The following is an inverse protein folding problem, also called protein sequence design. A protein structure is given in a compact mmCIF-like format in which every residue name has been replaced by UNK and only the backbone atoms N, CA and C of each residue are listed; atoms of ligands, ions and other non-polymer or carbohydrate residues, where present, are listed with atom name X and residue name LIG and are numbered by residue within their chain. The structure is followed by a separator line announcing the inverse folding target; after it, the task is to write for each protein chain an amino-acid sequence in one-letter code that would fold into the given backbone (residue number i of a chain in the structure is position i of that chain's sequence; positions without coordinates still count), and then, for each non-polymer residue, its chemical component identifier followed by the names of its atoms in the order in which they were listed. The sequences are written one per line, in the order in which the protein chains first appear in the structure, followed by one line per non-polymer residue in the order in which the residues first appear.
data_IF_755608887823
#
_entry.id   IF_755608887823
#
_cell.length_a   1.000
_cell.length_b   1.000
_cell.length_c   1.000
_cell.angle_alpha   90.00
_cell.angle_beta   90.00
_cell.angle_gamma   90.00
#
_symmetry.space_group_name_H-M   'P 1'
#
loop_
_entity.id
_entity.type
_entity.pdbx_description
1 polymer ?
#
# COMPACT_ATOMS: atom_id res chain seq x y z
N UNK A 1 21.58 -43.16 -9.19
CA UNK A 1 21.34 -42.50 -7.57
C UNK A 1 21.40 -41.36 -7.72
N UNK A 2 19.93 -40.81 -7.85
CA UNK A 2 20.27 -39.05 -7.78
C UNK A 2 19.57 -38.73 -5.79
N UNK A 3 20.76 -38.35 -5.53
CA UNK A 3 20.34 -37.51 -4.09
C UNK A 3 19.45 -36.91 -4.11
N UNK A 4 17.99 -36.81 -3.68
CA UNK A 4 17.06 -36.42 -3.64
C UNK A 4 17.21 -35.33 -2.16
N UNK A 5 17.77 -34.30 -2.32
CA UNK A 5 18.74 -33.04 -1.47
C UNK A 5 17.37 -32.54 -0.77
N UNK A 6 16.67 -33.57 0.48
CA UNK A 6 15.69 -32.79 1.29
C UNK A 6 16.16 -31.55 1.73
N UNK A 7 15.62 -30.55 1.20
CA UNK A 7 16.07 -29.02 1.76
C UNK A 7 14.60 -29.06 2.84
N UNK A 8 15.16 -29.71 3.74
CA UNK A 8 13.92 -28.87 5.51
C UNK A 8 14.71 -27.46 5.66
N UNK A 9 14.16 -27.06 4.81
CA UNK A 9 13.77 -25.13 5.04
C UNK A 9 13.06 -25.44 6.90
N UNK A 10 14.21 -25.65 7.85
CA UNK A 10 14.12 -25.27 9.12
C UNK A 10 13.66 -23.73 9.08
N UNK A 11 11.99 -23.31 8.85
CA UNK A 11 11.46 -22.15 8.50
C UNK A 11 11.55 -22.29 10.31
N UNK A 12 12.63 -21.55 10.36
CA UNK A 12 12.48 -20.82 11.87
C UNK A 12 11.81 -19.89 12.04
N UNK A 13 10.92 -20.18 12.45
CA UNK A 13 9.41 -19.08 12.91
C UNK A 13 10.51 -18.89 14.19
N UNK A 14 11.03 -17.75 14.15
CA UNK A 14 12.27 -16.86 15.24
C UNK A 14 10.78 -16.96 16.32
N UNK A 15 11.00 -17.09 17.30
CA UNK A 15 10.21 -17.32 18.39
C UNK A 15 9.84 -15.50 18.57
N UNK A 16 8.59 -14.81 18.82
CA UNK A 16 7.87 -13.46 19.14
C UNK A 16 9.28 -12.86 19.73
N UNK A 17 9.78 -13.50 20.31
CA UNK A 17 10.91 -12.71 21.81
C UNK A 17 11.81 -13.59 21.40
N UNK A 18 13.14 -12.96 21.73
CA UNK A 18 14.63 -13.86 21.89
C UNK A 18 15.43 -12.49 22.57
N UNK A 19 15.96 -13.47 23.84
CA UNK A 19 16.46 -12.40 24.95
C UNK A 19 18.04 -11.40 24.12
N UNK A 20 18.13 -10.48 23.84
CA UNK A 20 19.20 -10.00 23.44
C UNK A 20 19.37 -10.36 22.36
N UNK A 21 17.87 -10.48 21.16
CA UNK A 21 17.83 -10.65 20.15
C UNK A 21 17.46 -9.04 19.25
N UNK A 22 17.39 -9.21 17.96
CA UNK A 22 16.79 -7.75 17.65
C UNK A 22 15.47 -7.90 17.99
N UNK A 23 15.07 -5.85 17.74
CA UNK A 23 14.16 -5.72 18.66
C UNK A 23 13.24 -4.67 16.98
N UNK A 24 12.19 -4.69 17.07
CA UNK A 24 11.20 -4.36 16.20
C UNK A 24 11.05 -2.88 16.69
N UNK A 25 11.14 -1.78 16.24
CA UNK A 25 10.53 -0.68 16.66
C UNK A 25 9.23 -0.46 17.37
N UNK A 26 8.95 -0.20 18.28
CA UNK A 26 8.13 0.56 19.49
C UNK A 26 7.89 -0.78 20.18
N UNK A 27 8.33 -2.35 20.24
CA UNK A 27 8.60 -3.41 21.12
C UNK A 27 9.57 -3.48 22.48
N UNK A 28 9.60 -3.90 23.17
CA UNK A 28 10.30 -4.21 24.45
C UNK A 28 11.54 -4.83 23.64
N UNK A 29 12.76 -4.71 24.06
CA UNK A 29 13.91 -5.38 24.06
C UNK A 29 13.89 -7.19 23.34
N UNK A 30 14.24 -7.59 22.56
CA UNK A 30 14.38 -8.65 21.92
C UNK A 30 12.98 -9.12 21.21
N UNK A 31 12.19 -8.18 21.26
CA UNK A 31 10.48 -8.46 20.51
C UNK A 31 10.70 -7.97 18.59
N UNK A 32 10.51 -8.85 17.76
CA UNK A 32 10.31 -8.64 16.65
C UNK A 32 9.09 -8.67 15.85
N UNK A 33 7.83 -8.72 16.65
CA UNK A 33 6.68 -8.72 16.79
C UNK A 33 5.47 -9.23 17.60
N UNK A 34 4.07 -9.27 17.29
CA UNK A 34 3.60 -9.74 18.16
C UNK A 34 2.70 -11.19 18.28
N UNK A 35 3.02 -11.87 17.33
CA UNK A 35 2.79 -13.44 16.88
C UNK A 35 2.61 -13.96 18.03
N UNK A 36 1.09 -14.58 18.53
CA UNK A 36 1.12 -15.50 19.77
C UNK A 36 1.89 -16.65 19.14
N UNK A 37 2.73 -17.19 19.84
CA UNK A 37 3.51 -18.66 19.96
C UNK A 37 2.28 -19.73 19.26
N UNK A 38 2.45 -20.16 17.94
CA UNK A 38 1.36 -21.01 17.50
C UNK A 38 1.32 -21.98 17.99
N UNK A 39 2.19 -22.78 18.35
CA UNK A 39 1.83 -24.41 19.36
C UNK A 39 0.87 -24.12 20.79
N UNK A 40 1.18 -22.53 21.32
CA UNK A 40 0.78 -22.53 22.74
C UNK A 40 -0.68 -22.01 22.12
N UNK A 41 -1.06 -21.97 21.22
CA UNK A 41 -2.25 -21.30 20.59
C UNK A 41 -3.42 -22.02 20.53
N UNK A 42 -2.82 -23.15 20.19
CA UNK A 42 -3.62 -24.75 19.50
C UNK A 42 -4.13 -25.27 20.91
N UNK A 43 -3.14 -24.99 21.66
CA UNK A 43 -2.97 -26.05 22.70
C UNK A 43 -4.00 -25.21 24.13
N UNK A 44 -4.21 -23.88 23.72
CA UNK A 44 -5.09 -23.22 24.56
C UNK A 44 -6.87 -22.81 23.68
N UNK A 45 -6.81 -23.69 22.55
CA UNK A 45 -8.51 -23.57 21.81
C UNK A 45 -7.87 -22.00 21.13
N UNK A 46 -6.62 -21.84 20.82
CA UNK A 46 -6.81 -19.96 20.34
C UNK A 46 -7.02 -18.63 21.16
N UNK A 47 -6.85 -19.17 22.63
CA UNK A 47 -6.50 -18.47 23.59
C UNK A 47 -5.38 -17.85 24.09
N UNK A 48 -4.73 -17.34 23.95
CA UNK A 48 -3.54 -17.14 25.31
C UNK A 48 -3.87 -16.48 26.49
N UNK A 49 -3.89 -16.93 27.50
CA UNK A 49 -4.13 -16.14 28.78
C UNK A 49 -3.36 -15.22 29.67
N UNK A 50 -2.01 -15.73 29.12
CA UNK A 50 -0.29 -15.16 29.50
C UNK A 50 -0.61 -14.00 29.16
N UNK A 51 -0.22 -12.77 29.53
CA UNK A 51 0.34 -11.51 29.29
C UNK A 51 1.50 -12.00 28.19
N UNK A 52 1.26 -10.76 27.32
CA UNK A 52 2.29 -10.64 25.50
C UNK A 52 3.63 -10.06 26.41
N UNK A 53 4.79 -10.71 26.26
CA UNK A 53 5.69 -10.63 26.46
C UNK A 53 6.43 -9.61 25.93
N UNK A 54 6.02 -9.13 24.82
CA UNK A 54 6.22 -8.26 23.68
C UNK A 54 4.61 -6.57 23.67
N UNK A 55 4.15 -7.08 24.63
CA UNK A 55 3.12 -5.55 24.79
C UNK A 55 4.15 -4.24 24.73
N UNK A 56 3.86 -3.49 23.48
CA UNK A 56 4.44 -2.64 23.36
C UNK A 56 4.64 -1.76 24.20
N UNK A 57 5.84 -1.16 24.36
CA UNK A 57 6.22 0.18 25.24
C UNK A 57 5.49 1.60 25.40
N UNK A 58 4.78 1.62 24.17
CA UNK A 58 3.91 2.71 23.22
C UNK A 58 2.65 2.76 23.43
N UNK A 59 2.48 3.78 22.96
CA UNK A 59 0.20 3.96 23.20
C UNK A 59 -0.35 2.42 22.02
N UNK A 60 -1.45 1.93 22.63
CA UNK A 60 -2.08 0.92 21.39
C UNK A 60 -3.33 1.92 21.38
N UNK A 61 -3.31 2.33 19.92
CA UNK A 61 -2.56 1.50 18.66
C UNK A 61 -1.17 2.18 18.81
N UNK A 62 -0.04 1.04 18.15
CA UNK A 62 0.97 1.48 18.01
C UNK A 62 1.08 2.47 16.94
N UNK A 63 2.17 3.55 16.94
CA UNK A 63 2.69 4.47 15.56
C UNK A 63 2.38 3.64 14.34
N UNK A 64 1.42 3.52 13.11
CA UNK A 64 2.11 3.09 12.19
C UNK A 64 1.34 1.77 11.95
N UNK A 65 0.32 1.04 13.26
CA UNK A 65 -0.35 0.26 13.17
C UNK A 65 -2.19 1.15 12.96
N UNK A 66 -2.37 2.34 13.13
CA UNK A 66 -3.79 2.93 13.36
C UNK A 66 -4.41 3.37 11.49
N UNK A 67 -5.60 2.85 11.62
CA UNK A 67 -6.32 2.99 10.22
C UNK A 67 -7.44 3.87 10.28
N UNK A 68 -7.66 4.46 9.36
CA UNK A 68 -9.17 5.26 9.42
C UNK A 68 -9.28 5.01 7.94
N UNK A 69 -11.22 5.37 7.87
CA UNK A 69 -11.61 5.70 6.88
C UNK A 69 -12.16 6.98 6.82
N UNK A 70 -12.08 8.06 6.24
CA UNK A 70 -12.66 9.12 6.09
C UNK A 70 -13.90 8.88 4.27
N UNK A 71 -12.97 8.95 3.61
CA UNK A 71 -13.36 8.49 1.95
C UNK A 71 -13.21 7.93 1.39
N UNK A 72 -13.57 7.99 -0.02
CA UNK A 72 -13.24 6.79 -1.02
C UNK A 72 -11.48 6.57 -1.15
N UNK A 73 -11.40 8.13 -0.66
CA UNK A 73 -9.90 8.54 -1.48
C UNK A 73 -8.82 8.76 -0.45
N UNK A 74 -9.29 8.80 1.13
CA UNK A 74 -8.45 8.90 2.22
C UNK A 74 -8.87 8.03 3.61
N UNK A 75 -8.00 7.01 3.01
CA UNK A 75 -8.14 6.09 4.40
C UNK A 75 -7.50 5.18 4.29
N UNK A 76 -6.99 4.20 5.26
CA UNK A 76 -5.49 3.14 5.80
C UNK A 76 -6.21 2.32 5.51
N UNK A 77 -5.43 1.29 5.26
CA UNK A 77 -5.70 -0.19 5.61
C UNK A 77 -3.86 -0.75 5.83
N UNK A 78 -3.94 -2.06 7.25
CA UNK A 78 -3.51 -2.61 7.40
C UNK A 78 -2.52 -3.72 6.36
N UNK A 79 -1.34 -3.97 6.01
CA UNK A 79 -0.49 -4.47 5.17
C UNK A 79 0.53 -5.13 5.56
N UNK A 80 0.99 -6.27 5.10
CA UNK A 80 2.17 -6.46 5.11
C UNK A 80 3.50 -5.50 5.58
N UNK A 81 4.44 -5.40 6.47
CA UNK A 81 5.06 -3.93 6.93
C UNK A 81 6.99 -4.79 6.01
N UNK A 82 7.14 -3.97 5.10
CA UNK A 82 7.94 -4.24 4.26
C UNK A 82 9.23 -3.78 5.12
N UNK A 83 9.12 -3.14 6.12
CA UNK A 83 10.38 -2.83 7.03
C UNK A 83 10.60 -3.54 8.22
N UNK A 84 9.47 -4.81 8.68
CA UNK A 84 9.12 -5.74 9.49
C UNK A 84 10.58 -6.60 9.11
N UNK A 85 11.31 -6.85 10.57
CA UNK A 85 12.55 -7.65 10.50
C UNK A 85 12.36 -9.12 10.32
N UNK A 86 10.99 -9.69 10.49
CA UNK A 86 10.49 -11.34 10.07
C UNK A 86 10.04 -11.19 8.72
N UNK A 87 9.51 -9.65 8.21
CA UNK A 87 8.86 -9.96 6.74
C UNK A 87 9.85 -9.57 5.84
N UNK A 88 11.02 -9.03 6.26
CA UNK A 88 12.20 -9.11 5.71
C UNK A 88 12.75 -10.27 5.31
N UNK A 89 13.30 -11.00 6.72
CA UNK A 89 13.85 -12.27 7.04
C UNK A 89 13.26 -13.04 6.31
N UNK A 90 11.63 -13.46 6.15
CA UNK A 90 11.26 -14.74 5.64
C UNK A 90 11.03 -14.10 4.45
N UNK A 91 10.47 -13.50 3.98
CA UNK A 91 9.94 -13.08 2.61
C UNK A 91 10.57 -12.01 1.26
N UNK A 92 10.92 -10.29 2.14
CA UNK A 92 11.46 -9.77 1.21
C UNK A 92 12.82 -9.80 0.81
N UNK A 93 13.51 -10.46 1.96
CA UNK A 93 15.40 -10.68 1.30
C UNK A 93 15.20 -11.83 0.25
N UNK A 94 14.09 -12.67 0.56
CA UNK A 94 14.52 -13.75 -0.29
C UNK A 94 13.79 -13.77 -1.86
N UNK A 95 13.40 -12.36 -2.08
CA UNK A 95 12.41 -12.12 -3.10
C UNK A 95 10.95 -12.19 -2.93
N UNK A 96 10.62 -13.41 -2.19
CA UNK A 96 8.95 -13.88 -1.84
C UNK A 96 7.99 -12.56 -1.25
N UNK A 97 7.54 -13.06 -1.38
CA UNK A 97 6.04 -11.66 -0.76
C UNK A 97 5.15 -12.48 0.31
N UNK A 98 4.78 -12.20 1.11
CA UNK A 98 3.81 -12.31 1.97
C UNK A 98 2.57 -12.63 1.81
N UNK A 99 1.66 -13.02 1.61
CA UNK A 99 0.22 -12.89 2.22
C UNK A 99 -0.37 -12.20 3.27
N UNK A 100 -1.06 -12.11 3.26
CA UNK A 100 -2.08 -10.71 4.24
C UNK A 100 -1.78 -11.34 5.62
N UNK A 101 -2.33 -12.90 5.67
CA UNK A 101 -2.34 -13.66 6.70
C UNK A 101 -0.66 -14.16 6.88
N UNK A 102 0.16 -14.12 6.43
CA UNK A 102 1.38 -14.77 7.24
C UNK A 102 2.09 -13.40 7.80
N UNK A 103 1.30 -12.00 7.21
CA UNK A 103 2.06 -11.02 8.33
C UNK A 103 1.38 -10.57 9.00
N UNK A 104 0.34 -11.30 9.57
CA UNK A 104 -0.63 -10.63 10.59
C UNK A 104 0.43 -10.48 12.10
N UNK A 105 0.10 -9.54 12.93
CA UNK A 105 1.29 -9.08 13.79
C UNK A 105 2.52 -8.65 13.20
N UNK A 106 3.00 -8.63 11.88
CA UNK A 106 4.15 -7.50 11.37
C UNK A 106 3.19 -6.89 10.44
N UNK A 107 2.32 -5.91 10.76
CA UNK A 107 1.84 -5.08 9.59
C UNK A 107 2.19 -3.75 10.18
N UNK A 108 1.84 -2.91 9.06
CA UNK A 108 1.91 -1.45 8.56
C UNK A 108 0.51 -0.72 7.98
N UNK A 109 0.45 0.48 8.18
CA UNK A 109 -1.08 0.81 8.11
C UNK A 109 0.10 1.72 6.75
N UNK A 110 -1.08 1.32 5.81
CA UNK A 110 -0.96 1.75 4.35
C UNK A 110 -2.35 2.94 3.92
N UNK A 111 -1.88 3.93 4.09
CA UNK A 111 -2.68 4.79 3.54
C UNK A 111 -2.57 5.92 2.58
N UNK A 112 -3.90 5.93 1.68
CA UNK A 112 -4.22 6.95 0.59
C UNK A 112 -4.81 8.10 1.13
N UNK A 113 -4.52 9.37 0.23
CA UNK A 113 -5.01 10.16 0.50
C UNK A 113 -3.55 11.57 1.12
N UNK A 114 -4.53 12.70 1.75
CA UNK A 114 -3.45 13.75 2.31
C UNK A 114 -3.00 13.41 3.55
N UNK A 115 -4.37 13.03 4.47
CA UNK A 115 -3.66 12.57 6.15
C UNK A 115 -3.11 11.24 6.07
N UNK A 116 -2.01 11.39 6.43
CA UNK A 116 -0.72 10.47 7.08
C UNK A 116 -0.85 10.17 8.87
N UNK A 117 -1.48 8.84 8.93
CA UNK A 117 -1.08 8.79 10.67
C UNK A 117 0.11 9.04 11.41
N UNK A 118 0.98 8.71 12.43
CA UNK A 118 2.09 8.64 12.54
C UNK A 118 3.00 7.42 12.76
N UNK A 119 3.75 7.22 11.75
CA UNK A 119 4.49 5.65 11.55
C UNK A 119 3.73 5.18 10.32
N UNK A 120 2.79 5.80 9.90
CA UNK A 120 1.84 4.89 8.76
C UNK A 120 2.77 5.33 7.28
N UNK A 121 2.71 4.42 6.42
CA UNK A 121 2.97 4.48 4.98
C UNK A 121 2.16 5.27 4.53
N UNK A 122 2.70 5.91 2.76
CA UNK A 122 1.79 6.21 2.14
C UNK A 122 1.94 5.22 0.84
N UNK A 123 0.44 5.25 0.87
CA UNK A 123 -0.02 3.67 -0.66
C UNK A 123 0.07 4.48 -1.86
N UNK A 124 0.33 3.78 -2.92
CA UNK A 124 0.87 4.40 -4.22
C UNK A 124 -0.53 4.32 -4.39
N UNK A 125 -1.41 5.59 -5.45
CA UNK A 125 -2.43 5.63 -6.09
C UNK A 125 -2.98 4.31 -6.56
N UNK A 126 -2.21 4.07 -7.39
CA UNK A 126 -2.22 2.75 -8.54
C UNK A 126 -2.11 1.52 -7.55
N UNK A 127 -2.13 1.46 -6.05
CA UNK A 127 -2.62 0.14 -5.90
C UNK A 127 -3.80 -0.21 -4.89
N UNK A 128 -4.69 0.79 -5.11
CA UNK A 128 -6.05 0.65 -5.05
C UNK A 128 -6.94 0.85 -6.36
N UNK A 129 -7.65 -0.47 -6.80
CA UNK A 129 -8.10 -0.39 -8.00
C UNK A 129 -9.70 -0.42 -7.77
N UNK A 130 -10.43 -0.33 -6.49
CA UNK A 130 -11.49 0.74 -6.34
C UNK A 130 -11.79 0.77 -5.07
N UNK A 131 -12.76 1.58 -4.68
CA UNK A 131 -13.11 2.02 -2.74
C UNK A 131 -14.34 2.37 -3.10
N UNK A 132 -15.19 1.65 -1.95
CA UNK A 132 -16.66 2.13 -1.80
C UNK A 132 -16.77 2.08 -0.32
N UNK A 133 -16.85 3.18 0.45
CA UNK A 133 -17.09 3.63 1.37
C UNK A 133 -18.89 3.99 2.29
N UNK A 134 -19.65 3.49 2.95
CA UNK A 134 -20.29 3.23 3.67
C UNK A 134 -20.15 3.76 4.69
N UNK A 135 -21.29 5.29 5.45
CA UNK A 135 -20.92 5.56 6.39
C UNK A 135 -22.36 5.64 7.32
N UNK A 136 -22.35 4.97 8.33
CA UNK A 136 -23.44 4.74 9.51
C UNK A 136 -22.92 5.68 10.72
N UNK A 137 -24.12 5.51 11.34
CA UNK A 137 -24.02 6.61 12.88
C UNK A 137 -23.23 5.91 13.87
N UNK A 138 -22.55 4.61 13.84
CA UNK A 138 -22.11 3.58 14.37
C UNK A 138 -20.72 3.12 13.89
N UNK A 139 -20.85 2.85 12.61
CA UNK A 139 -19.44 2.34 11.92
C UNK A 139 -19.23 3.13 10.70
N UNK A 140 -17.98 2.81 10.20
CA UNK A 140 -17.84 3.45 8.73
C UNK A 140 -16.97 2.41 7.80
N UNK A 141 -17.98 1.49 7.05
CA UNK A 141 -17.21 0.81 5.87
C UNK A 141 -16.53 0.96 4.67
N UNK A 142 -15.32 0.12 4.54
CA UNK A 142 -15.01 0.23 3.52
C UNK A 142 -14.82 -0.89 2.81
N UNK A 143 -14.41 -1.22 1.18
CA UNK A 143 -14.43 -2.44 0.84
C UNK A 143 -14.02 -1.48 -0.51
N UNK A 144 -13.25 -2.97 -1.48
CA UNK A 144 -12.72 -2.86 -3.12
C UNK A 144 -11.91 -3.97 -3.25
N UNK A 145 -11.30 -2.95 -4.19
CA UNK A 145 -9.84 -4.40 -5.11
C UNK A 145 -8.72 -3.23 -4.91
N UNK A 146 -7.77 -3.98 -4.81
CA UNK A 146 -6.40 -3.73 -4.76
C UNK A 146 -5.41 -4.71 -5.74
N UNK A 147 -4.51 -3.35 -6.45
CA UNK A 147 -3.06 -4.12 -6.92
C UNK A 147 -1.79 -4.64 -5.98
N UNK A 148 -2.14 -6.29 -5.09
CA UNK A 148 -1.08 -6.96 -5.07
C UNK A 148 0.58 -7.03 -5.26
N UNK A 149 0.59 -6.98 -7.00
CA UNK A 149 1.63 -6.59 -7.20
C UNK A 149 2.39 -5.54 -6.71
N UNK A 150 1.99 -4.32 -7.21
CA UNK A 150 1.75 -2.82 -7.03
C UNK A 150 2.06 -2.87 -5.13
N UNK A 151 1.53 -3.37 -4.59
CA UNK A 151 1.87 -3.47 -3.17
C UNK A 151 2.49 -4.47 -2.71
N UNK A 152 3.19 -5.06 -3.49
CA UNK A 152 4.63 -5.89 -3.15
C UNK A 152 3.88 -7.10 -2.11
N UNK A 153 2.51 -7.49 -2.14
CA UNK A 153 2.17 -8.44 -1.36
C UNK A 153 1.78 -9.74 -2.64
N UNK A 154 1.27 -10.92 -1.51
CA UNK A 154 1.06 -12.48 -2.34
C UNK A 154 -0.26 -12.17 -1.60
N UNK A 155 -1.88 -12.53 -2.86
CA UNK A 155 -2.83 -12.23 -2.78
C UNK A 155 -3.40 -13.55 -2.81
N UNK A 156 -2.65 -14.64 -3.44
CA UNK A 156 -3.17 -16.16 -3.52
C UNK A 156 -3.73 -16.61 -2.04
N UNK A 157 -4.81 -16.56 -2.38
CA UNK A 157 -5.15 -17.05 -0.26
C UNK A 157 -5.92 -18.80 -0.74
N UNK A 158 -6.24 -19.33 0.18
CA UNK A 158 -6.69 -20.51 0.02
C UNK A 158 -8.56 -20.21 0.51
N UNK A 159 -8.81 -19.56 0.98
CA UNK A 159 -10.05 -19.32 1.00
C UNK A 159 -10.03 -17.44 0.70
N UNK A 160 -10.61 -16.78 -0.71
CA UNK A 160 -10.54 -15.28 -0.86
C UNK A 160 -11.62 -14.90 0.01
N UNK A 161 -11.26 -13.97 0.39
CA UNK A 161 -11.59 -12.79 1.19
C UNK A 161 -11.90 -12.91 2.44
N UNK A 162 -11.52 -14.15 3.44
CA UNK A 162 -11.59 -14.39 4.59
C UNK A 162 -10.09 -13.83 5.64
N UNK A 163 -10.00 -13.43 6.42
CA UNK A 163 -8.58 -13.02 7.07
C UNK A 163 -7.55 -14.13 7.69
N UNK A 164 -8.72 -14.84 7.60
CA UNK A 164 -7.66 -16.39 8.71
C UNK A 164 -8.54 -17.61 7.66
N UNK A 165 -7.89 -18.84 7.65
CA UNK A 165 -7.95 -20.08 7.63
C UNK A 165 -8.21 -20.76 8.83
N UNK A 166 -7.77 -20.43 9.60
CA UNK A 166 -8.25 -20.74 11.03
C UNK A 166 -6.86 -21.16 11.77
N UNK A 167 -6.42 -21.01 11.51
CA UNK A 167 -4.73 -21.26 11.90
C UNK A 167 -4.00 -20.33 12.95
N UNK A 168 -4.45 -18.65 12.78
CA UNK A 168 -4.03 -18.15 13.92
C UNK A 168 -4.79 -17.37 14.70
N UNK A 169 -3.94 -16.82 15.96
CA UNK A 169 -4.63 -16.72 16.99
C UNK A 169 -5.37 -15.45 17.82
N UNK A 170 -5.96 -15.02 16.38
CA UNK A 170 -6.77 -13.76 16.47
C UNK A 170 -6.68 -12.55 16.39
N UNK A 171 -6.71 -11.63 15.94
CA UNK A 171 -6.39 -10.09 15.85
C UNK A 171 -5.02 -9.63 15.34
N UNK A 172 -4.56 -8.87 14.46
CA UNK A 172 -3.51 -8.04 13.94
C UNK A 172 -3.11 -7.26 15.66
N UNK A 173 -2.25 -8.14 16.26
CA UNK A 173 -1.92 -7.32 17.87
C UNK A 173 -1.35 -5.89 18.11
N UNK A 174 -2.32 -5.26 18.20
CA UNK A 174 -1.75 -3.78 18.86
C UNK A 174 -2.01 -2.29 17.45
N UNK A 175 -2.73 -3.09 16.40
CA UNK A 175 -3.39 -2.41 15.52
C UNK A 175 -5.00 -1.63 15.91
N UNK A 176 -5.03 -0.59 15.70
CA UNK A 176 -6.64 0.06 15.88
C UNK A 176 -6.50 1.12 15.56
N UNK A 177 -7.77 2.05 15.42
CA UNK A 177 -8.32 3.20 14.79
C UNK A 177 -7.23 4.77 15.49
N UNK A 178 -7.41 5.18 14.48
CA UNK A 178 -7.01 6.57 14.89
C UNK A 178 -7.93 7.30 15.21
N UNK A 179 -8.08 7.21 16.75
CA UNK A 179 -9.28 8.03 17.08
C UNK A 179 -8.55 9.71 17.17
N UNK A 180 -7.67 10.03 17.02
CA UNK A 180 -7.67 12.05 16.67
C UNK A 180 -8.96 12.58 15.55
N UNK A 181 -8.18 13.85 16.03
CA UNK A 181 -9.59 14.91 15.06
C UNK A 181 -9.22 14.72 13.60
N UNK A 182 -7.63 13.65 13.07
CA UNK A 182 -8.05 13.79 12.04
C UNK A 182 -8.45 12.62 11.04
N UNK A 183 -8.34 11.44 12.19
CA UNK A 183 -8.54 10.01 11.88
C UNK A 183 -9.99 9.89 11.76
N UNK A 184 -11.06 8.77 12.43
CA UNK A 184 -12.40 8.78 13.10
C UNK A 184 -12.21 9.06 15.04
N UNK A 185 -12.64 10.43 15.04
CA UNK A 185 -12.95 10.82 16.24
C UNK A 185 -13.90 10.11 17.02
N UNK A 186 -13.95 9.50 17.73
CA UNK A 186 -14.93 8.41 18.61
C UNK A 186 -14.91 7.35 18.57
N UNK A 187 -14.22 6.60 17.65
CA UNK A 187 -13.73 5.04 17.28
C UNK A 187 -12.89 4.51 17.49
N UNK A 188 -13.12 3.19 18.14
CA UNK A 188 -12.09 2.84 19.07
C UNK A 188 -11.63 1.53 17.95
N UNK A 189 -12.65 0.49 17.84
CA UNK A 189 -12.09 -0.73 17.30
C UNK A 189 -12.70 -0.78 15.81
N UNK A 190 -12.00 -1.89 15.03
CA UNK A 190 -12.21 -1.56 13.73
C UNK A 190 -12.02 -3.56 13.21
N UNK A 191 -12.48 -3.76 12.69
CA UNK A 191 -12.38 -4.91 11.63
C UNK A 191 -12.01 -4.82 10.21
N UNK A 192 -11.03 -5.74 10.00
CA UNK A 192 -10.55 -6.00 8.76
C UNK A 192 -10.32 -6.95 8.01
N UNK A 193 -10.76 -7.64 6.69
CA UNK A 193 -10.91 -8.75 6.11
C UNK A 193 -10.50 -8.58 4.94
N UNK A 194 -9.27 -8.97 4.24
CA UNK A 194 -8.31 -9.24 3.09
C UNK A 194 -7.95 -10.41 2.28
N UNK A 195 -7.86 -10.38 1.16
CA UNK A 195 -7.56 -11.45 0.39
C UNK A 195 -7.87 -12.02 -0.88
N UNK A 196 -6.88 -12.17 -1.88
CA UNK A 196 -7.08 -12.48 -3.03
C UNK A 196 -7.45 -11.36 -4.12
N UNK A 197 -6.77 -9.99 -3.47
CA UNK A 197 -6.83 -8.39 -4.24
C UNK A 197 -8.08 -7.87 -3.87
N UNK A 198 -8.94 -9.01 -2.49
CA UNK A 198 -10.12 -7.85 -1.90
C UNK A 198 -10.02 -7.45 -0.88
N UNK A 199 -10.50 -6.05 0.01
CA UNK A 199 -10.42 -6.06 1.02
C UNK A 199 -11.86 -5.41 1.59
N UNK A 200 -12.31 -5.41 2.59
CA UNK A 200 -13.50 -4.41 3.41
C UNK A 200 -12.40 -4.20 5.06
N UNK A 201 -13.23 -3.45 5.54
CA UNK A 201 -12.65 -2.73 6.87
C UNK A 201 -13.93 -1.96 7.10
N UNK A 202 -13.87 -2.33 8.36
CA UNK A 202 -15.14 -1.37 9.29
C UNK A 202 -14.02 -0.54 10.58
N UNK A 203 -14.78 0.55 11.10
CA UNK A 203 -14.15 1.35 12.00
C UNK A 203 -15.29 1.80 12.49
N UNK A 204 -14.89 1.44 13.80
CA UNK A 204 -16.59 1.02 15.06
C UNK A 204 -16.30 2.11 15.65
N UNK A 205 -17.62 2.84 16.29
CA UNK A 205 -17.85 3.23 18.17
C UNK A 205 -17.97 2.37 18.91
N UNK A 206 -17.91 2.50 20.03
CA UNK A 206 -17.84 2.17 21.49
C UNK A 206 -18.80 1.22 21.45
N UNK A 207 -18.68 -0.19 22.12
CA UNK A 207 -20.13 -0.94 22.47
C UNK A 207 -20.67 -2.08 20.92
N UNK A 208 -19.57 -1.94 20.24
CA UNK A 208 -20.16 -2.10 18.82
C UNK A 208 -19.60 -3.65 18.35
N UNK A 209 -18.53 -3.77 19.47
CA UNK A 209 -17.45 -4.96 19.38
C UNK A 209 -17.64 -5.91 20.41
N UNK A 210 -18.93 -6.43 20.05
CA UNK A 210 -19.63 -7.43 21.52
C UNK A 210 -20.26 -8.65 20.08
N UNK A 211 -20.65 -9.44 20.87
CA UNK A 211 -20.93 -10.54 19.81
C UNK A 211 -22.28 -10.17 19.43
N UNK A 212 -22.31 -10.70 18.67
CA UNK A 212 -23.91 -10.42 16.94
C UNK A 212 -24.06 -8.54 16.76
N UNK A 213 -22.63 -7.58 17.29
CA UNK A 213 -22.28 -6.66 16.90
C UNK A 213 -21.84 -6.38 15.76
N UNK A 214 -22.27 -5.03 14.91
CA UNK A 214 -21.82 -4.35 13.84
C UNK A 214 -20.26 -4.62 13.19
N UNK A 215 -19.73 -5.01 14.63
CA UNK A 215 -18.05 -5.02 14.45
C UNK A 215 -17.67 -6.51 15.47
N UNK A 216 -17.97 -7.37 15.72
CA UNK A 216 -17.89 -8.48 16.22
C UNK A 216 -17.33 -9.11 15.40
N UNK A 217 -15.76 -9.11 16.21
CA UNK A 217 -14.62 -9.92 15.37
C UNK A 217 -14.56 -11.54 15.40
N UNK A 218 -15.29 -11.71 16.23
CA UNK A 218 -15.64 -13.64 15.96
C UNK A 218 -15.80 -13.96 14.49
N UNK A 219 -16.43 -12.95 13.89
CA UNK A 219 -16.83 -13.08 12.06
C UNK A 219 -15.70 -12.84 12.02
N UNK A 220 -14.55 -12.44 11.76
CA UNK A 220 -13.43 -12.17 10.75
C UNK A 220 -12.96 -13.29 10.22
N UNK A 221 -13.35 -14.73 9.72
CA UNK A 221 -13.36 -15.79 9.37
C UNK A 221 -14.07 -15.74 8.37
N UNK A 222 -15.48 -15.22 8.40
CA UNK A 222 -16.63 -15.46 7.62
C UNK A 222 -16.16 -14.53 6.15
N UNK A 223 -15.46 -13.73 5.84
CA UNK A 223 -14.94 -12.73 5.18
C UNK A 223 -15.82 -11.83 4.63
N UNK A 224 -15.30 -10.77 3.88
CA UNK A 224 -16.66 -9.59 3.21
C UNK A 224 -17.59 -10.06 3.02
N UNK A 225 -17.85 -10.22 2.18
CA UNK A 225 -18.94 -11.00 1.77
C UNK A 225 -20.64 -11.45 2.62
N UNK A 226 -20.07 -12.23 3.11
CA UNK A 226 -20.72 -13.09 4.45
C UNK A 226 -21.21 -12.16 5.47
N UNK A 227 -20.00 -11.53 6.54
CA UNK A 227 -20.15 -10.59 7.22
C UNK A 227 -20.33 -9.26 7.15
N UNK A 228 -19.54 -8.45 6.23
CA UNK A 228 -19.70 -7.11 5.62
C UNK A 228 -20.75 -6.95 4.47
N UNK A 229 -21.36 -8.00 4.47
CA UNK A 229 -22.58 -7.49 3.35
C UNK A 229 -22.16 -6.62 2.22
N UNK A 230 -21.12 -6.90 1.22
CA UNK A 230 -20.35 -6.17 0.84
C UNK A 230 -20.10 -6.45 -0.47
N UNK A 231 -20.28 -5.94 -1.54
CA UNK A 231 -20.33 -5.98 -3.52
C UNK A 231 -19.33 -5.62 -3.82
N UNK A 232 -18.39 -6.53 -4.39
CA UNK A 232 -17.21 -5.98 -5.46
C UNK A 232 -17.55 -5.28 -6.65
N UNK A 233 -17.63 -4.42 -6.22
CA UNK A 233 -17.57 -3.25 -7.89
C UNK A 233 -16.46 -2.47 -8.36
N UNK A 234 -16.41 -2.11 -9.26
CA UNK A 234 -14.91 -1.17 -9.99
C UNK A 234 -15.81 0.27 -9.52
N UNK A 235 -14.56 0.71 -9.46
CA UNK A 235 -14.53 2.59 -9.14
C UNK A 235 -14.68 3.10 -7.76
N UNK A 236 -15.30 4.20 -7.23
CA UNK A 236 -14.43 4.87 -6.27
C UNK A 236 -15.92 5.60 -6.00
N UNK A 237 -16.56 5.29 -4.81
CA UNK A 237 -17.89 6.43 -4.60
C UNK A 237 -17.81 6.03 -2.61
N UNK A 238 -18.72 6.84 -2.08
CA UNK A 238 -18.81 7.37 -0.92
C UNK A 238 -20.13 7.36 -0.03
N UNK A 239 -20.63 6.99 0.66
CA UNK A 239 -22.11 6.90 0.98
C UNK A 239 -22.42 7.18 2.15
N UNK A 240 -22.77 8.53 2.64
CA UNK A 240 -23.22 8.69 4.12
C UNK A 240 -24.47 8.21 4.06
N UNK A 241 -24.98 7.24 5.02
CA UNK A 241 -26.39 7.10 5.21
C UNK A 241 -26.86 7.69 6.66
N UNK A 242 -25.80 8.61 7.11
CA UNK A 242 -26.30 9.17 8.52
C UNK A 242 -26.69 10.63 8.37
N UNK A 243 -26.48 10.63 7.03
CA UNK A 243 -27.15 12.20 6.79
C UNK A 243 -28.11 12.28 5.22
N UNK A 244 -28.63 11.00 4.77
CA UNK A 244 -29.35 10.52 3.56
C UNK A 244 -28.41 10.61 2.76
N UNK A 245 -28.88 10.10 1.73
CA UNK A 245 -28.01 9.94 0.58
C UNK A 245 -27.74 11.50 -0.45
N UNK A 246 -26.05 11.37 -0.21
CA UNK A 246 -25.81 12.48 -1.12
C UNK A 246 -24.53 11.81 -2.00
N UNK A 247 -25.42 11.99 -3.33
CA UNK A 247 -24.48 11.20 -4.40
C UNK A 247 -23.92 12.42 -4.22
N UNK A 248 -22.39 11.87 -4.23
CA UNK A 248 -21.27 12.98 -4.88
C UNK A 248 -21.32 12.67 -5.95
N UNK A 249 -21.15 13.95 -6.69
CA UNK A 249 -21.63 14.19 -8.06
C UNK A 249 -20.03 12.96 -8.91
N UNK A 250 -20.90 12.22 -9.77
CA UNK A 250 -19.40 11.17 -10.52
C UNK A 250 -18.62 12.08 -11.19
N UNK A 251 -17.36 11.96 -10.85
CA UNK A 251 -16.67 12.50 -11.85
C UNK A 251 -16.80 12.09 -13.43
N UNK A 252 -17.72 13.61 -13.97
CA UNK A 252 -17.70 13.20 -15.33
C UNK A 252 -17.04 12.79 -16.11
N UNK A 253 -16.40 11.38 -16.37
CA UNK A 253 -16.19 10.92 -17.51
C UNK A 253 -15.18 11.73 -18.04
N UNK A 254 -13.82 11.89 -17.77
CA UNK A 254 -13.33 12.93 -17.65
C UNK A 254 -13.17 13.04 -19.81
N UNK A 255 -14.03 14.17 -20.00
CA UNK A 255 -14.08 14.71 -21.44
C UNK A 255 -12.74 14.78 -21.98
N UNK A 256 -12.09 14.12 -22.63
CA UNK A 256 -11.15 14.43 -23.36
C UNK A 256 -10.66 15.56 -23.36
N UNK A 257 -9.77 16.61 -22.73
CA UNK A 257 -9.33 17.63 -22.73
C UNK A 257 -8.35 17.55 -23.95
N UNK A 258 -8.96 17.52 -25.23
CA UNK A 258 -7.89 17.98 -26.17
C UNK A 258 -7.17 18.95 -26.19
N UNK A 259 -6.20 19.09 -25.12
CA UNK A 259 -4.55 19.77 -25.28
C UNK A 259 -4.40 20.01 -26.94
N UNK A 260 -4.72 21.47 -27.53
CA UNK A 260 -4.12 21.73 -28.46
C UNK A 260 -2.91 22.57 -28.00
N UNK A 261 -1.85 21.38 -27.74
CA UNK A 261 -0.56 21.62 -27.52
C UNK A 261 0.06 22.51 -28.96
N UNK A 262 0.39 23.84 -28.49
CA UNK A 262 0.63 24.68 -29.62
C UNK A 262 2.20 24.46 -29.57
N UNK A 263 2.79 23.59 -30.30
CA UNK A 263 4.39 23.15 -30.55
C UNK A 263 5.13 24.28 -31.19
N UNK A 264 5.84 24.83 -30.18
CA UNK A 264 6.86 25.34 -30.59
C UNK A 264 7.81 24.82 -31.62
N UNK A 265 8.17 24.86 -32.47
CA UNK A 265 9.22 24.42 -33.27
C UNK A 265 10.53 24.18 -32.81
N UNK A 266 11.40 23.93 -31.56
CA UNK A 266 13.02 24.36 -31.28
C UNK A 266 13.66 23.75 -32.25
N UNK A 267 14.57 24.16 -33.10
CA UNK A 267 15.67 24.29 -33.81
C UNK A 267 16.65 24.06 -32.34
N UNK A 268 17.74 22.82 -32.83
CA UNK A 268 19.04 22.39 -32.46
C UNK A 268 19.83 22.62 -33.22
N UNK A 269 20.95 23.50 -32.96
CA UNK A 269 22.20 23.97 -33.79
C UNK A 269 22.90 23.25 -33.49
N UNK A 270 23.61 22.46 -33.60
CA UNK A 270 25.17 22.07 -33.32
C UNK A 270 26.13 22.46 -33.78
N UNK A 271 26.73 23.13 -32.72
CA UNK A 271 28.31 23.88 -33.22
C UNK A 271 29.43 23.15 -33.33
N UNK A 272 29.64 22.73 -34.31
CA UNK A 272 31.16 22.01 -34.67
C UNK A 272 32.10 23.10 -35.17
N UNK A 273 33.10 22.83 -33.73
CA UNK A 273 33.95 23.28 -33.90
C UNK A 273 35.29 23.29 -34.67
N UNK A 274 35.64 22.21 -35.69
CA UNK A 274 36.01 22.27 -36.98
C UNK A 274 35.59 22.13 -38.09
N UNK A 275 35.96 22.44 -38.69
CA UNK A 275 36.10 23.28 -40.68
C UNK A 275 35.09 22.18 -40.74
N UNK A 276 33.83 21.76 -41.13
CA UNK A 276 33.42 21.78 -42.33
C UNK A 276 31.83 21.74 -42.10
N UNK A 277 31.24 22.29 -42.37
CA UNK A 277 29.47 22.55 -42.31
C UNK A 277 29.08 21.53 -42.84
N UNK A 278 28.49 20.41 -42.76
CA UNK A 278 27.50 19.79 -42.39
C UNK A 278 25.95 19.75 -42.06
N UNK A 279 25.23 20.82 -42.60
CA UNK A 279 24.12 21.08 -42.50
C UNK A 279 22.95 20.58 -41.98
N UNK A 280 22.65 19.31 -41.33
CA UNK A 280 21.50 18.10 -40.89
C UNK A 280 20.36 19.10 -40.06
N UNK A 281 19.39 19.43 -40.64
CA UNK A 281 18.44 19.78 -40.03
C UNK A 281 17.79 18.00 -40.01
N UNK A 282 17.41 17.80 -38.22
CA UNK A 282 16.85 16.77 -38.08
C UNK A 282 14.87 17.62 -37.86
N UNK A 283 13.70 17.22 -38.26
CA UNK A 283 12.53 17.08 -37.83
C UNK A 283 12.15 16.79 -36.76
N UNK A 284 11.98 16.43 -35.82
CA UNK A 284 11.32 15.38 -34.67
C UNK A 284 9.95 15.93 -34.55
N UNK A 285 8.96 14.79 -34.94
CA UNK A 285 7.74 14.88 -34.57
C UNK A 285 7.00 14.31 -33.33
N UNK A 286 6.26 14.18 -32.38
CA UNK A 286 6.25 14.46 -30.94
C UNK A 286 6.07 12.69 -30.25
N UNK A 287 6.17 11.54 -31.37
CA UNK A 287 6.20 10.25 -30.62
C UNK A 287 8.10 9.54 -30.70
N UNK A 288 8.75 10.63 -30.73
CA UNK A 288 10.05 10.19 -30.68
C UNK A 288 10.84 9.64 -29.25
N UNK A 289 10.74 8.42 -28.67
CA UNK A 289 11.34 8.40 -27.06
C UNK A 289 13.06 8.77 -27.04
N UNK A 290 13.00 9.42 -25.82
CA UNK A 290 14.41 9.95 -26.35
C UNK A 290 15.90 9.34 -26.10
N UNK A 291 14.92 7.70 -26.18
CA UNK A 291 16.17 6.57 -26.69
C UNK A 291 16.45 6.28 -28.32
N UNK A 292 15.10 6.38 -28.99
CA UNK A 292 15.43 6.82 -30.29
C UNK A 292 16.26 7.80 -31.22
N UNK A 293 16.25 8.97 -30.43
CA UNK A 293 17.32 10.05 -30.88
C UNK A 293 18.53 9.87 -30.82
N UNK A 294 19.67 8.65 -29.61
CA UNK A 294 20.61 8.39 -29.55
C UNK A 294 21.21 7.32 -30.69
N UNK A 295 19.70 6.49 -31.25
CA UNK A 295 20.09 5.42 -32.09
C UNK A 295 20.74 6.48 -33.80
N UNK A 296 19.54 7.53 -33.90
CA UNK A 296 19.56 7.80 -34.93
C UNK A 296 20.95 8.98 -35.87
N UNK A 297 21.43 9.11 -34.47
CA UNK A 297 22.90 9.92 -34.64
C UNK A 297 23.80 9.52 -34.13
N UNK A 298 23.89 7.93 -33.56
CA UNK A 298 24.99 6.88 -33.49
C UNK A 298 24.53 5.92 -35.18
N UNK A 299 23.82 5.95 -35.50
CA UNK A 299 23.77 5.54 -36.82
C UNK A 299 24.49 6.37 -38.25
N UNK A 300 24.41 7.62 -37.93
CA UNK A 300 24.74 8.52 -39.10
C UNK A 300 26.49 8.62 -39.34
N UNK A 301 27.23 8.49 -37.79
CA UNK A 301 28.45 8.56 -37.27
C UNK A 301 29.37 6.80 -38.02
N UNK A 302 28.56 6.09 -38.46
CA UNK A 302 29.82 4.95 -39.19
C UNK A 302 31.09 5.59 -39.55
N UNK A 303 32.15 6.33 -38.76
CA UNK A 303 33.56 5.94 -39.42
C UNK A 303 34.23 6.09 -37.84
N UNK A 304 34.47 5.16 -37.99
CA UNK A 304 35.92 5.08 -36.91
C UNK A 304 36.69 5.87 -35.83
N UNK A 305 36.36 6.05 -35.14
CA UNK A 305 37.30 6.72 -33.67
C UNK A 305 36.77 6.26 -32.41
N UNK A 306 38.04 5.46 -32.10
CA UNK A 306 37.54 5.22 -29.92
C UNK A 306 38.01 6.40 -29.46
N UNK A 307 37.20 7.14 -28.80
CA UNK A 307 37.12 8.09 -28.15
C UNK A 307 35.96 7.91 -26.98
N UNK A 308 36.12 7.57 -25.43
CA UNK A 308 35.05 7.74 -24.89
C UNK A 308 34.72 9.50 -24.59
N UNK A 309 33.33 9.54 -24.64
CA UNK A 309 32.28 10.86 -24.45
C UNK A 309 31.82 10.74 -23.09
N UNK A 310 32.31 11.49 -22.23
CA UNK A 310 31.84 11.74 -21.30
C UNK A 310 31.04 13.09 -21.41
N UNK A 311 29.62 12.72 -21.36
CA UNK A 311 28.23 13.54 -21.85
C UNK A 311 28.33 14.46 -20.11
N UNK A 312 28.21 15.63 -19.59
CA UNK A 312 27.70 16.15 -18.85
C UNK A 312 25.86 16.04 -18.91
N UNK A 313 25.72 16.18 -17.90
CA UNK A 313 23.78 15.77 -17.58
C UNK A 313 23.73 17.30 -18.06
N UNK A 314 22.65 17.75 -18.86
CA UNK A 314 22.23 18.60 -19.31
C UNK A 314 20.74 18.87 -18.15
N UNK A 315 21.27 19.76 -17.41
CA UNK A 315 19.59 20.09 -16.19
C UNK A 315 19.26 21.50 -16.96
N UNK A 316 17.90 20.74 -17.37
CA UNK A 316 16.85 21.49 -17.63
C UNK A 316 15.89 22.19 -16.26
N UNK A 317 16.29 23.05 -15.98
CA UNK A 317 15.70 24.21 -14.93
C UNK A 317 14.24 24.48 -15.71
N UNK A 318 13.08 24.23 -15.31
CA UNK A 318 11.76 24.34 -15.22
C UNK A 318 11.30 25.79 -14.46
N UNK A 319 11.78 27.20 -14.79
CA UNK A 319 10.76 28.36 -14.07
C UNK A 319 9.41 28.48 -14.92
N UNK A 320 8.71 28.12 -13.83
CA UNK A 320 7.39 28.62 -14.16
C UNK A 320 7.08 29.39 -13.98
N UNK A 321 7.02 30.21 -15.47
CA UNK A 321 6.67 31.44 -15.82
C UNK A 321 4.73 32.42 -15.12
N UNK A 322 5.10 33.23 -14.17
CA UNK A 322 4.29 33.81 -13.86
C UNK A 322 3.41 34.90 -14.51
N UNK A 323 1.76 34.95 -15.05
CA UNK A 323 1.81 36.13 -15.90
C UNK A 323 0.13 35.63 -14.91
N UNK A 324 -0.31 36.95 -14.54
CA UNK A 324 -1.03 38.19 -14.83
C UNK A 324 -2.03 38.33 -15.68
N UNK A 325 -3.46 37.90 -15.28
CA UNK A 325 -4.32 39.01 -16.07
C UNK A 325 -5.46 38.30 -14.69
N UNK A 326 -6.05 39.79 -14.40
CA UNK A 326 -6.28 40.74 -14.83
C UNK A 326 -8.10 40.97 -14.80
N UNK A 327 -8.77 41.72 -13.78
CA UNK A 327 -10.18 41.83 -14.14
C UNK A 327 -11.24 41.84 -15.30
N UNK A 328 -12.12 40.93 -15.04
CA UNK A 328 -13.65 41.26 -15.71
C UNK A 328 -14.16 40.57 -15.10
#
# INVERSE_FOLDING_TARGET
MILALTLFFISSASAQYTPGGPTQAGLPPGCVGSYPDIPKCRANNWFIPDADPCYPVTSVPMPGQQVYIRDEKNFCINLPNPNSIVMQNNYYNNGLKPTIVQAEGYVQSFCVGDYLPPGAMRMSSSAILSAHVVKYDNYIQIHGKMDCGALGINCQQSSPGAYDDGEHCGKEPYSGVDSSANGNPGFENYVEMAGDGLYCMRVCAPGTMVVGGVCDVTHDTEGCVSFMKVDFVDGFSFTDLSTGPRTSPRPSSVSSIHCSFHFHRYFIYFLSTNSTILSSAVSLTSTTSITKVAETVAAKTSGSVSHFLHIPFLFIAFTPFRSLFGDF
#
